data_IF_813463729485
#
_entry.id   IF_813463729485
#
_cell.length_a   1.000
_cell.length_b   1.000
_cell.length_c   1.000
_cell.angle_alpha   90.00
_cell.angle_beta   90.00
_cell.angle_gamma   90.00
#
_symmetry.space_group_name_H-M   'P 1'
#
loop_
_entity.id
_entity.type
_entity.pdbx_description
1 polymer ?
#
# COMPACT_ATOMS: atom_id res chain seq x y z
N UNK A 1 -19.61 -14.58 -5.66
CA UNK A 1 -18.96 -15.78 -6.62
C UNK A 1 -17.23 -15.26 -5.85
N UNK A 2 -16.62 -16.96 -5.72
CA UNK A 2 -15.30 -16.85 -4.81
C UNK A 2 -14.13 -16.05 -5.73
N UNK A 3 -13.31 -15.25 -4.74
CA UNK A 3 -12.15 -14.59 -5.97
C UNK A 3 -11.12 -15.62 -4.96
N UNK A 4 -10.11 -15.47 -6.43
CA UNK A 4 -8.85 -16.01 -6.32
C UNK A 4 -7.54 -15.34 -5.87
N UNK A 5 -7.40 -15.03 -4.74
CA UNK A 5 -6.51 -13.97 -4.25
C UNK A 5 -4.84 -14.25 -4.77
N UNK A 6 -4.41 -13.13 -5.21
CA UNK A 6 -2.98 -13.56 -5.25
C UNK A 6 -1.92 -12.41 -4.60
N UNK A 7 -1.28 -13.02 -3.95
CA UNK A 7 -0.70 -12.07 -3.22
C UNK A 7 1.24 -11.56 -4.02
N UNK A 8 0.79 -10.16 -4.73
CA UNK A 8 1.62 -9.42 -5.28
C UNK A 8 2.22 -8.54 -4.64
N UNK A 9 2.96 -8.23 -3.24
CA UNK A 9 3.15 -6.64 -3.45
C UNK A 9 4.43 -5.79 -4.02
N UNK A 10 4.97 -6.84 -4.88
CA UNK A 10 6.15 -5.90 -5.94
C UNK A 10 5.28 -5.48 -7.01
N UNK A 11 4.19 -5.18 -7.24
CA UNK A 11 3.22 -5.10 -8.20
C UNK A 11 3.58 -4.27 -8.86
N UNK A 12 4.05 -2.79 -8.34
CA UNK A 12 4.59 -1.43 -8.61
C UNK A 12 5.97 -1.60 -9.04
N UNK A 13 6.98 -2.27 -8.82
CA UNK A 13 7.81 -2.59 -9.46
C UNK A 13 7.98 -3.57 -10.57
N UNK A 14 6.93 -4.05 -11.07
CA UNK A 14 6.30 -4.75 -11.95
C UNK A 14 5.66 -3.65 -13.03
N UNK A 15 4.55 -2.63 -12.88
CA UNK A 15 4.40 -1.74 -13.30
C UNK A 15 5.32 -0.76 -13.68
N UNK A 16 6.41 -0.35 -13.23
CA UNK A 16 7.54 0.23 -13.71
C UNK A 16 8.28 -0.44 -14.82
N UNK A 17 8.38 -1.82 -14.84
CA UNK A 17 9.06 -2.62 -15.55
C UNK A 17 8.16 -2.93 -17.38
N UNK A 18 6.96 -3.21 -16.54
CA UNK A 18 6.10 -3.51 -17.86
C UNK A 18 6.21 -4.75 -18.65
N UNK A 19 7.08 -5.46 -18.27
CA UNK A 19 7.05 -7.07 -18.89
C UNK A 19 6.91 -7.84 -18.17
N UNK A 20 5.56 -8.88 -18.65
CA UNK A 20 4.65 -9.81 -18.60
C UNK A 20 5.53 -11.00 -17.63
N UNK A 21 6.99 -10.63 -18.37
CA UNK A 21 8.09 -11.81 -17.66
C UNK A 21 8.92 -11.47 -16.28
N UNK A 22 8.16 -10.35 -16.20
CA UNK A 22 9.38 -9.64 -15.03
C UNK A 22 9.68 -10.21 -14.26
N UNK A 23 10.87 -10.50 -13.77
CA UNK A 23 11.47 -11.04 -12.35
C UNK A 23 12.00 -9.90 -11.46
N UNK A 24 11.18 -10.20 -9.94
CA UNK A 24 11.31 -9.41 -8.73
C UNK A 24 12.75 -9.41 -8.06
N UNK A 25 12.89 -8.50 -7.88
CA UNK A 25 14.41 -8.84 -6.64
C UNK A 25 14.09 -10.16 -5.58
N UNK A 26 15.23 -10.65 -5.18
CA UNK A 26 15.25 -11.59 -4.34
C UNK A 26 14.40 -11.68 -2.99
N UNK A 27 14.44 -10.52 -2.34
CA UNK A 27 14.02 -10.11 -1.24
C UNK A 27 12.37 -10.13 -1.63
N UNK A 28 11.58 -9.47 -3.01
CA UNK A 28 10.58 -9.31 -3.20
C UNK A 28 9.49 -10.80 -3.22
N UNK A 29 10.17 -11.43 -3.91
CA UNK A 29 10.22 -13.15 -4.43
C UNK A 29 10.29 -13.50 -2.64
N UNK A 30 11.05 -13.18 -1.91
CA UNK A 30 11.07 -13.94 -0.94
C UNK A 30 9.67 -13.51 0.19
N UNK A 31 9.41 -12.27 -0.14
CA UNK A 31 8.20 -11.93 0.59
C UNK A 31 6.96 -12.36 0.33
N UNK A 32 7.02 -12.18 -1.18
CA UNK A 32 6.13 -13.02 -1.75
C UNK A 32 5.14 -14.11 -1.86
N UNK A 33 6.53 -15.05 -1.59
CA UNK A 33 6.35 -16.46 -0.71
C UNK A 33 5.73 -16.66 0.46
N UNK A 34 6.77 -15.91 0.86
CA UNK A 34 6.17 -15.93 2.96
C UNK A 34 5.02 -15.24 2.87
N UNK A 35 4.00 -14.78 2.01
CA UNK A 35 3.09 -13.16 2.53
C UNK A 35 1.43 -14.29 1.66
N UNK A 36 2.30 -15.22 0.91
CA UNK A 36 1.08 -16.10 -0.46
C UNK A 36 -0.10 -16.38 0.50
N UNK A 37 0.06 -16.71 1.82
CA UNK A 37 -1.76 -16.90 2.51
C UNK A 37 -2.39 -15.77 2.88
N UNK A 38 -1.63 -14.81 2.96
CA UNK A 38 -2.41 -13.50 3.67
C UNK A 38 -3.27 -13.14 3.42
N UNK A 39 -3.96 -13.14 2.66
CA UNK A 39 -5.48 -12.86 1.82
C UNK A 39 -6.50 -14.37 2.79
N UNK A 40 -5.63 -15.54 3.62
CA UNK A 40 -6.85 -15.51 4.97
C UNK A 40 -7.28 -14.45 5.62
N UNK A 41 -6.44 -13.79 6.28
CA UNK A 41 -7.14 -12.55 6.79
C UNK A 41 -7.59 -11.43 6.27
N UNK A 42 -7.87 -11.02 5.33
CA UNK A 42 -8.85 -10.36 4.30
C UNK A 42 -10.05 -10.35 3.82
N UNK A 43 -9.78 -11.95 3.26
CA UNK A 43 -10.50 -12.46 2.14
C UNK A 43 -11.97 -12.94 2.54
N UNK A 44 -12.99 -13.08 1.64
CA UNK A 44 -14.07 -13.23 2.49
C UNK A 44 -14.52 -15.31 2.36
N UNK A 45 -15.48 -15.56 2.87
CA UNK A 45 -15.91 -16.88 3.30
C UNK A 45 -15.92 -17.14 1.47
N UNK A 46 -15.53 -18.77 1.62
CA UNK A 46 -15.19 -19.31 -0.03
C UNK A 46 -14.30 -18.75 -0.80
N UNK A 47 -13.35 -17.66 -0.62
CA UNK A 47 -12.30 -17.59 -1.30
C UNK A 47 -11.36 -18.21 -1.22
N UNK A 48 -10.33 -18.24 -2.27
CA UNK A 48 -8.93 -18.67 -2.40
C UNK A 48 -7.87 -17.86 -2.55
N UNK A 49 -6.54 -18.64 -2.00
CA UNK A 49 -5.42 -17.51 -2.24
C UNK A 49 -4.36 -18.69 -3.04
N UNK A 50 -3.72 -18.36 -4.41
CA UNK A 50 -2.69 -18.42 -4.92
C UNK A 50 -1.43 -19.16 -3.70
N UNK A 51 -1.13 -20.38 -3.56
CA UNK A 51 -0.12 -21.07 -2.43
C UNK A 51 -0.24 -21.84 -2.11
N UNK A 52 0.84 -22.97 -1.45
CA UNK A 52 0.64 -23.67 -0.63
C UNK A 52 1.07 -23.04 0.97
N UNK A 53 0.11 -23.74 1.39
CA UNK A 53 0.78 -24.16 3.10
C UNK A 53 0.85 -24.73 3.70
N UNK A 54 1.55 -25.01 5.12
CA UNK A 54 1.85 -25.84 6.15
C UNK A 54 0.18 -26.50 6.69
N UNK A 55 -0.08 -27.50 6.18
CA UNK A 55 -1.79 -28.19 6.61
C UNK A 55 -1.65 -27.79 8.13
N UNK A 56 -0.87 -28.40 8.84
CA UNK A 56 -0.78 -28.10 10.17
C UNK A 56 -1.36 -27.10 10.76
N UNK A 57 -0.24 -25.75 10.50
CA UNK A 57 -0.77 -24.69 10.50
C UNK A 57 -1.65 -23.99 10.19
N UNK A 58 -2.18 -24.04 8.95
CA UNK A 58 -2.89 -23.99 8.60
C UNK A 58 -4.88 -23.51 9.16
N UNK A 59 -4.56 -25.02 9.95
CA UNK A 59 -5.70 -25.78 10.23
C UNK A 59 -6.16 -25.89 11.79
N UNK A 60 -4.86 -24.79 12.52
CA UNK A 60 -4.43 -24.66 13.76
C UNK A 60 -5.56 -22.89 13.88
N UNK A 61 -4.36 -22.77 12.86
CA UNK A 61 -5.24 -21.07 12.79
C UNK A 61 -6.76 -20.55 12.23
N UNK A 62 -7.12 -21.46 11.03
CA UNK A 62 -8.57 -21.64 10.93
C UNK A 62 -9.27 -22.02 11.34
N UNK A 63 -8.97 -22.80 12.41
CA UNK A 63 -9.75 -23.28 13.92
C UNK A 63 -9.82 -21.91 15.03
N UNK A 64 -8.55 -21.42 15.32
CA UNK A 64 -8.81 -20.59 16.22
C UNK A 64 -9.08 -19.52 16.15
N UNK A 65 -9.25 -18.87 15.04
CA UNK A 65 -9.91 -17.33 14.01
C UNK A 65 -11.46 -17.63 13.50
N UNK A 66 -11.61 -18.96 12.66
CA UNK A 66 -12.39 -19.24 12.21
C UNK A 66 -12.92 -18.94 10.07
N UNK A 67 -11.51 -18.66 10.26
CA UNK A 67 -11.33 -18.65 8.58
C UNK A 67 -11.55 -19.73 7.93
N UNK A 68 -12.10 -18.95 6.70
CA UNK A 68 -12.66 -19.93 5.57
C UNK A 68 -12.38 -19.62 3.81
N UNK A 69 -11.15 -19.11 3.91
CA UNK A 69 -10.18 -18.89 2.76
C UNK A 69 -9.62 -20.34 2.59
N UNK A 70 -9.14 -20.55 1.45
CA UNK A 70 -8.66 -22.27 1.12
C UNK A 70 -7.64 -22.08 0.18
N UNK A 71 -6.34 -23.09 0.49
CA UNK A 71 -4.97 -22.45 -0.18
C UNK A 71 -5.74 -23.15 -1.84
N UNK A 72 -5.65 -22.57 -3.40
CA UNK A 72 -5.40 -23.07 -4.52
C UNK A 72 -4.56 -22.78 -5.11
N UNK A 73 -3.59 -23.81 -5.92
CA UNK A 73 -2.90 -24.92 -6.48
C UNK A 73 -2.81 -24.26 -8.38
N UNK A 74 -4.24 -24.21 -8.57
CA UNK A 74 -4.75 -23.97 -9.65
C UNK A 74 -5.98 -23.16 -9.76
N UNK A 75 -6.54 -23.08 -10.96
CA UNK A 75 -8.12 -21.85 -11.22
C UNK A 75 -9.24 -23.47 -11.24
N UNK A 76 -10.50 -22.93 -10.50
CA UNK A 76 -11.09 -23.77 -10.79
C UNK A 76 -12.71 -22.53 -11.62
N UNK A 77 -13.31 -23.46 -12.35
CA UNK A 77 -14.50 -22.61 -13.14
C UNK A 77 -15.41 -22.00 -11.69
N UNK A 78 -15.43 -20.36 -11.80
CA UNK A 78 -16.27 -19.96 -11.15
C UNK A 78 -16.05 -18.86 -10.09
N UNK A 79 -14.31 -18.75 -10.05
CA UNK A 79 -13.22 -18.07 -9.68
C UNK A 79 -13.29 -16.80 -10.03
N UNK A 80 -12.37 -15.90 -9.38
CA UNK A 80 -12.18 -14.64 -9.78
C UNK A 80 -11.34 -13.99 -9.37
N UNK A 81 -10.21 -13.72 -10.19
CA UNK A 81 -8.90 -13.74 -10.36
C UNK A 81 -8.44 -12.44 -9.55
N UNK A 82 -8.01 -11.80 -8.09
CA UNK A 82 -7.89 -10.71 -7.83
C UNK A 82 -6.74 -10.92 -7.43
N UNK A 83 -5.58 -10.15 -7.90
CA UNK A 83 -4.26 -10.12 -7.33
C UNK A 83 -4.25 -8.95 -6.39
N UNK A 84 -3.11 -8.61 -5.49
CA UNK A 84 -3.05 -7.08 -4.24
C UNK A 84 -2.96 -6.10 -5.83
N UNK A 85 -2.43 -6.36 -6.66
CA UNK A 85 -2.31 -4.96 -7.98
C UNK A 85 -2.06 -5.84 -9.25
N UNK A 86 -2.83 -5.57 -10.28
CA UNK A 86 -2.81 -5.43 -11.73
C UNK A 86 -1.04 -5.38 -11.96
N UNK A 87 -0.98 -6.28 -13.19
CA UNK A 87 0.16 -5.91 -13.48
C UNK A 87 0.34 -7.32 -14.73
N UNK A 88 1.00 -6.77 -15.82
CA UNK A 88 1.48 -7.86 -17.07
C UNK A 88 1.69 -9.21 -16.55
N UNK A 89 2.68 -9.06 -15.34
CA UNK A 89 3.21 -10.00 -14.79
C UNK A 89 2.21 -10.70 -13.82
N UNK A 90 1.20 -9.62 -13.06
CA UNK A 90 -0.19 -10.47 -12.14
C UNK A 90 -0.61 -11.49 -13.16
N UNK A 91 -0.89 -10.78 -14.63
CA UNK A 91 -1.80 -11.32 -15.72
C UNK A 91 -1.13 -12.69 -16.06
N UNK A 92 -0.06 -13.08 -16.42
CA UNK A 92 0.98 -14.15 -16.72
C UNK A 92 0.55 -15.03 -15.70
N UNK A 93 0.84 -14.60 -14.26
CA UNK A 93 0.56 -15.63 -13.01
C UNK A 93 -0.57 -16.22 -12.75
N UNK A 94 -1.26 -15.43 -13.81
CA UNK A 94 -2.92 -16.80 -13.77
C UNK A 94 -3.36 -17.22 -14.99
N UNK A 95 -2.82 -16.92 -15.84
CA UNK A 95 -2.50 -17.39 -17.20
C UNK A 95 -2.15 -19.18 -17.01
N UNK A 96 -0.88 -19.33 -16.14
CA UNK A 96 0.05 -20.60 -15.92
C UNK A 96 -0.90 -21.04 -14.65
N UNK A 97 -1.80 -20.62 -13.75
CA UNK A 97 -2.74 -21.48 -12.95
C UNK A 97 -4.27 -21.56 -13.76
N UNK A 98 -3.73 -21.46 -15.24
CA UNK A 98 -5.34 -22.11 -15.89
C UNK A 98 -6.14 -21.21 -16.13
N UNK A 99 -6.33 -19.68 -15.12
CA UNK A 99 -7.93 -18.65 -15.80
C UNK A 99 -7.38 -18.78 -17.49
N UNK A 100 -8.90 -18.75 -17.93
CA UNK A 100 -9.09 -18.23 -19.47
C UNK A 100 -8.55 -16.79 -19.36
N UNK A 101 -8.13 -16.49 -20.86
CA UNK A 101 -7.60 -15.30 -21.24
C UNK A 101 -8.12 -14.08 -21.30
N UNK A 102 -10.39 -14.42 -21.60
CA UNK A 102 -10.88 -13.66 -21.71
C UNK A 102 -12.11 -13.56 -20.35
N UNK A 103 -10.76 -14.11 -19.32
CA UNK A 103 -11.78 -13.65 -17.81
C UNK A 103 -10.47 -12.52 -17.19
N UNK A 104 -9.54 -12.29 -17.64
CA UNK A 104 -8.02 -11.18 -17.28
C UNK A 104 -8.22 -9.81 -17.64
N UNK A 105 -7.77 -8.87 -17.55
CA UNK A 105 -7.54 -7.65 -18.29
C UNK A 105 -6.45 -7.76 -19.50
N UNK A 106 -6.93 -6.98 -20.59
CA UNK A 106 -6.59 -7.18 -21.58
C UNK A 106 -5.67 -5.86 -21.30
N UNK A 107 -4.29 -5.79 -22.63
CA UNK A 107 -3.33 -5.05 -22.61
C UNK A 107 -3.66 -3.54 -22.63
N UNK A 108 -4.90 -3.11 -22.98
CA UNK A 108 -5.45 -1.96 -22.59
C UNK A 108 -6.00 -1.73 -21.31
N UNK A 109 -6.49 -2.49 -20.68
CA UNK A 109 -6.54 -2.74 -19.09
C UNK A 109 -5.32 -2.46 -18.48
N UNK A 110 -4.31 -3.20 -18.69
CA UNK A 110 -2.74 -3.25 -18.17
C UNK A 110 -2.25 -2.16 -17.64
N UNK A 111 -2.40 -1.19 -19.41
CA UNK A 111 -1.96 -0.53 -19.74
C UNK A 111 -2.37 0.76 -18.83
N UNK A 112 -3.88 0.88 -18.35
CA UNK A 112 -4.91 1.39 -17.59
C UNK A 112 -4.49 1.59 -15.97
N UNK A 113 -3.75 -0.04 -15.46
CA UNK A 113 -3.60 0.06 -14.18
C UNK A 113 -2.13 0.99 -14.20
N UNK A 114 -1.26 0.58 -15.20
CA UNK A 114 0.25 1.21 -15.29
C UNK A 114 0.20 2.40 -14.53
N UNK A 115 -0.81 3.17 -15.61
CA UNK A 115 -1.21 4.67 -15.77
C UNK A 115 -1.94 5.38 -14.40
N UNK A 116 -2.77 4.46 -14.08
CA UNK A 116 -3.77 4.57 -12.66
C UNK A 116 -2.51 4.85 -11.62
N UNK A 117 -1.65 3.95 -11.25
CA UNK A 117 -0.37 3.85 -10.48
C UNK A 117 0.53 4.79 -11.03
N UNK A 118 0.88 5.62 -11.72
CA UNK A 118 1.61 6.55 -12.02
C UNK A 118 1.31 7.82 -10.79
N UNK A 119 2.78 8.41 -10.31
CA UNK A 119 2.56 9.66 -9.65
C UNK A 119 1.66 10.90 -10.24
N UNK A 120 1.25 10.52 -11.28
CA UNK A 120 0.57 11.69 -12.16
C UNK A 120 -1.02 11.42 -11.37
N UNK A 121 -1.46 10.51 -11.20
CA UNK A 121 -2.91 10.70 -10.24
C UNK A 121 -2.62 11.13 -9.02
N UNK A 122 -1.82 10.44 -8.68
CA UNK A 122 -1.21 11.17 -6.76
C UNK A 122 -1.15 12.97 -7.22
N UNK A 123 -0.62 13.60 -8.24
CA UNK A 123 -0.59 14.95 -8.16
C UNK A 123 -1.72 15.33 -8.70
N UNK A 124 -2.36 14.78 -9.63
CA UNK A 124 -4.10 15.18 -10.13
C UNK A 124 -5.36 15.19 -8.78
N UNK A 125 -5.14 13.73 -8.23
CA UNK A 125 -6.10 13.65 -6.73
C UNK A 125 -5.62 14.38 -5.62
N UNK A 126 -3.85 14.85 -5.16
CA UNK A 126 -3.58 16.14 -4.66
C UNK A 126 -4.26 17.27 -4.74
N UNK A 127 -3.77 17.93 -5.87
CA UNK A 127 -4.04 19.13 -6.67
C UNK A 127 -5.73 18.88 -6.55
N UNK A 128 -6.83 18.43 -6.79
CA UNK A 128 -8.13 18.42 -6.49
C UNK A 128 -8.44 18.48 -5.55
N UNK A 129 -8.03 18.11 -4.05
CA UNK A 129 -8.07 18.00 -3.09
C UNK A 129 -7.83 19.31 -1.92
N UNK A 130 -6.63 19.78 -2.58
CA UNK A 130 -5.76 21.24 -1.95
C UNK A 130 -6.82 22.21 -2.54
N UNK A 131 -7.97 22.57 -4.02
CA UNK A 131 -8.33 23.21 -4.31
C UNK A 131 -9.92 23.47 -3.61
N UNK A 132 -10.21 21.94 -3.36
CA UNK A 132 -11.38 22.21 -2.21
C UNK A 132 -11.38 22.51 -0.84
N UNK A 133 -10.19 21.79 -0.21
CA UNK A 133 -9.66 22.18 0.85
C UNK A 133 -8.21 22.68 1.31
N UNK A 134 -8.35 24.17 0.74
CA UNK A 134 -6.84 24.58 1.13
C UNK A 134 -5.74 24.49 2.47
N UNK A 135 -6.64 24.59 3.06
CA UNK A 135 -5.76 24.08 4.67
C UNK A 135 -5.63 23.31 4.50
N UNK A 136 -5.36 21.56 3.86
CA UNK A 136 -4.59 20.70 3.53
C UNK A 136 -2.96 20.84 3.46
N UNK A 137 -2.91 21.50 2.93
CA UNK A 137 -1.15 22.22 2.73
C UNK A 137 -1.01 23.99 2.85
N UNK A 138 -2.22 24.76 2.41
CA UNK A 138 -2.03 26.18 2.58
C UNK A 138 -2.50 26.77 1.11
N UNK A 139 -2.81 27.84 1.37
CA UNK A 139 -3.05 28.90 0.18
C UNK A 139 -1.68 29.22 -0.80
N UNK A 140 -0.68 29.22 -0.46
CA UNK A 140 0.22 29.47 -1.21
C UNK A 140 1.64 28.48 -1.35
N UNK A 141 1.41 27.32 -1.07
CA UNK A 141 1.69 25.77 -0.77
C UNK A 141 1.68 25.66 -2.55
N UNK A 142 3.39 24.81 -3.62
CA UNK A 142 2.67 24.44 -4.56
C UNK A 142 2.12 22.90 -4.13
N UNK A 143 1.06 22.66 -4.82
CA UNK A 143 0.89 20.87 -5.12
C UNK A 143 2.14 20.33 -5.61
N UNK A 144 2.19 18.99 -5.72
CA UNK A 144 3.43 17.86 -6.43
C UNK A 144 2.77 18.51 -8.04
N UNK A 145 3.99 18.21 -8.46
CA UNK A 145 4.21 18.38 -10.14
C UNK A 145 5.01 17.28 -10.53
N UNK A 146 4.38 17.19 -11.66
CA UNK A 146 5.19 15.78 -13.02
C UNK A 146 5.92 16.65 -13.85
N UNK A 147 7.14 16.43 -14.28
CA UNK A 147 8.43 16.81 -14.71
C UNK A 147 8.92 15.80 -15.35
N UNK A 148 9.56 16.08 -16.87
CA UNK A 148 9.78 15.26 -17.68
C UNK A 148 11.54 15.55 -18.12
N UNK A 149 11.63 16.85 -17.85
CA UNK A 149 12.71 17.73 -18.52
C UNK A 149 13.71 18.16 -17.24
N UNK A 150 15.03 18.23 -17.39
CA UNK A 150 15.80 18.29 -16.30
C UNK A 150 15.91 19.70 -15.67
N UNK A 151 16.07 20.43 -16.77
CA UNK A 151 15.68 21.74 -16.30
C UNK A 151 14.91 22.43 -15.31
N UNK A 152 13.53 22.19 -16.15
CA UNK A 152 12.35 22.18 -15.91
C UNK A 152 12.49 21.50 -14.08
N UNK A 153 12.85 20.22 -13.80
CA UNK A 153 13.29 19.90 -12.28
C UNK A 153 14.00 20.61 -11.21
N UNK A 154 14.65 21.44 -11.86
CA UNK A 154 15.44 22.60 -11.41
C UNK A 154 15.25 23.47 -10.78
N UNK A 155 14.28 23.90 -11.50
CA UNK A 155 13.58 25.02 -11.82
C UNK A 155 12.46 24.80 -10.37
N UNK A 156 11.93 23.68 -10.45
CA UNK A 156 10.55 23.63 -9.89
C UNK A 156 10.87 23.43 -8.49
N UNK A 157 12.05 22.52 -8.22
CA UNK A 157 13.00 22.78 -7.46
C UNK A 157 13.33 24.02 -6.32
N UNK A 158 14.25 24.55 -7.06
CA UNK A 158 14.56 25.74 -6.70
C UNK A 158 13.35 26.84 -6.42
N UNK A 159 12.51 26.70 -7.28
CA UNK A 159 11.01 27.35 -6.68
C UNK A 159 10.53 27.05 -5.34
N UNK A 160 10.60 25.89 -5.14
CA UNK A 160 10.21 25.16 -3.39
C UNK A 160 11.43 25.34 -2.94
N UNK A 161 12.20 25.63 -2.81
CA UNK A 161 13.79 25.70 -1.86
C UNK A 161 13.75 24.53 -1.40
N UNK A 162 12.83 23.45 -0.95
CA UNK A 162 13.76 21.85 -0.48
C UNK A 162 12.30 21.29 -1.17
N UNK A 163 12.75 20.19 -1.66
CA UNK A 163 11.70 19.43 -2.36
C UNK A 163 12.16 17.84 -2.16
N UNK A 164 10.69 17.26 -2.00
CA UNK A 164 11.44 16.01 -2.79
C UNK A 164 10.81 15.53 -3.76
N UNK A 165 11.74 14.74 -4.19
CA UNK A 165 11.80 14.02 -5.51
C UNK A 165 11.52 12.50 -5.27
N UNK A 166 10.69 11.91 -6.47
CA UNK A 166 9.84 10.66 -6.67
C UNK A 166 10.02 9.87 -8.08
N UNK A 167 10.20 9.36 -8.09
CA UNK A 167 10.45 8.21 -9.00
C UNK A 167 8.79 7.90 -9.38
N UNK A 168 7.66 7.46 -10.36
CA UNK A 168 6.74 7.89 -11.09
C UNK A 168 6.46 6.62 -10.59
N UNK A 169 6.49 5.31 -10.65
CA UNK A 169 6.43 3.87 -9.36
C UNK A 169 7.46 3.62 -8.31
N UNK A 170 7.22 3.65 -7.56
CA UNK A 170 8.34 2.95 -6.50
C UNK A 170 7.57 2.22 -5.58
N UNK A 171 8.15 2.03 -4.37
CA UNK A 171 7.36 0.78 -3.70
C UNK A 171 8.30 1.67 -2.10
N UNK A 172 7.54 1.21 -0.92
CA UNK A 172 8.32 1.54 0.55
C UNK A 172 9.29 1.92 0.58
N UNK A 173 9.26 3.31 -0.22
CA UNK A 173 9.83 4.69 0.32
C UNK A 173 11.43 4.41 -0.48
N UNK A 174 11.77 3.70 -1.38
CA UNK A 174 12.70 3.67 -2.44
C UNK A 174 12.43 4.91 -3.51
N UNK A 175 13.10 5.50 -4.15
CA UNK A 175 13.59 6.37 -5.63
C UNK A 175 13.01 7.37 -5.06
N UNK A 176 12.51 8.04 -3.89
CA UNK A 176 13.18 9.04 -2.98
C UNK A 176 14.45 9.87 -3.05
N UNK A 177 14.12 11.22 -3.19
CA UNK A 177 15.65 12.02 -2.72
C UNK A 177 14.84 13.28 -2.39
N UNK A 178 15.48 13.81 -0.97
CA UNK A 178 15.47 14.93 -0.33
C UNK A 178 16.41 15.74 -0.71
N UNK A 179 15.96 17.00 -1.42
CA UNK A 179 16.89 18.16 -2.08
C UNK A 179 17.80 18.63 -1.18
N UNK A 180 17.22 19.13 -0.28
CA UNK A 180 17.81 19.53 1.08
C UNK A 180 19.14 18.71 1.61
N UNK A 181 19.06 17.50 1.37
CA UNK A 181 20.00 16.60 1.59
C UNK A 181 21.36 16.72 0.86
N UNK A 182 21.01 16.96 -0.61
CA UNK A 182 22.30 16.50 -1.57
C UNK A 182 22.50 17.91 -2.21
N UNK A 183 23.93 17.79 -2.26
CA UNK A 183 24.65 18.90 -2.88
C UNK A 183 23.89 19.12 -4.58
N UNK A 184 24.33 20.75 -5.02
CA UNK A 184 23.37 20.50 -6.10
C UNK A 184 24.02 19.92 -7.08
N UNK A 185 25.14 19.34 -7.56
CA UNK A 185 26.15 18.75 -8.48
C UNK A 185 25.35 17.51 -8.63
N UNK A 186 25.53 17.19 -7.26
CA UNK A 186 24.96 15.54 -7.24
C UNK A 186 23.43 15.25 -7.29
N UNK A 187 22.40 16.65 -7.33
CA UNK A 187 20.87 16.59 -7.47
C UNK A 187 21.02 16.48 -8.88
N UNK A 188 22.04 17.29 -9.60
CA UNK A 188 21.61 17.57 -11.27
C UNK A 188 21.66 15.73 -12.12
N UNK A 189 22.95 15.10 -11.43
CA UNK A 189 23.01 13.85 -11.88
C UNK A 189 21.93 13.03 -11.21
N UNK A 190 21.49 13.18 -10.14
CA UNK A 190 20.65 12.16 -9.77
C UNK A 190 18.68 12.64 -10.07
N UNK A 191 19.03 14.11 -10.98
CA UNK A 191 17.29 14.24 -11.57
C UNK A 191 17.49 13.72 -13.18
N UNK A 192 18.44 13.63 -13.58
CA UNK A 192 19.13 12.74 -15.28
C UNK A 192 18.70 11.45 -14.43
N UNK A 193 19.28 10.89 -13.78
CA UNK A 193 19.24 9.12 -13.31
C UNK A 193 18.10 9.31 -13.51
N UNK A 194 16.98 9.60 -12.56
CA UNK A 194 15.33 9.12 -12.38
C UNK A 194 14.77 9.37 -13.58
N UNK A 195 14.98 10.30 -14.45
CA UNK A 195 14.34 10.70 -15.71
C UNK A 195 14.87 9.39 -16.73
N UNK A 196 16.08 9.32 -16.98
CA UNK A 196 16.65 8.15 -17.46
C UNK A 196 15.78 6.98 -17.03
N UNK A 197 15.17 6.84 -16.08
CA UNK A 197 15.26 5.37 -15.66
C UNK A 197 13.40 5.08 -15.86
N UNK A 198 12.59 6.29 -15.88
CA UNK A 198 11.33 6.43 -15.77
C UNK A 198 10.85 7.36 -16.52
N UNK A 199 11.21 8.12 -17.06
CA UNK A 199 10.70 9.31 -18.01
C UNK A 199 10.38 10.63 -17.49
N UNK A 200 9.96 10.64 -15.67
CA UNK A 200 9.36 11.86 -15.34
C UNK A 200 9.88 11.44 -13.68
N UNK A 201 9.36 12.17 -13.36
CA UNK A 201 9.98 12.81 -11.91
C UNK A 201 8.63 13.21 -10.71
N UNK A 202 7.80 13.01 -10.13
CA UNK A 202 7.07 13.67 -8.78
C UNK A 202 7.98 14.87 -8.38
N UNK A 203 7.65 16.06 -7.72
CA UNK A 203 8.64 17.23 -7.04
C UNK A 203 7.81 17.85 -6.26
N UNK A 204 7.21 17.59 -5.04
CA UNK A 204 6.79 18.15 -3.80
C UNK A 204 7.13 18.99 -3.13
N UNK A 205 6.81 19.88 -2.66
CA UNK A 205 7.20 21.00 -1.11
C UNK A 205 7.62 19.47 -0.32
N UNK A 206 9.51 19.53 0.70
CA UNK A 206 9.54 19.05 1.39
C UNK A 206 8.62 19.77 3.01
N UNK A 207 8.14 18.76 3.40
CA UNK A 207 7.55 18.56 4.96
C UNK A 207 8.08 17.80 6.10
N UNK A 208 8.42 18.34 7.06
CA UNK A 208 8.75 18.27 8.43
C UNK A 208 7.43 17.25 8.94
N UNK A 209 7.10 15.55 8.45
CA UNK A 209 6.80 14.62 8.86
C UNK A 209 6.63 14.57 10.53
N UNK A 210 5.17 14.30 11.21
CA UNK A 210 4.92 13.87 12.23
C UNK A 210 4.26 12.73 12.69
N UNK A 211 3.32 12.50 11.55
CA UNK A 211 3.16 11.13 11.53
C UNK A 211 2.30 10.90 10.21
N UNK A 212 2.33 9.26 9.99
CA UNK A 212 2.31 8.83 8.77
C UNK A 212 0.87 8.23 8.53
N UNK A 213 -0.27 8.25 7.92
CA UNK A 213 -1.66 7.72 7.90
C UNK A 213 -2.20 7.33 6.56
N UNK A 214 -2.85 6.59 6.31
CA UNK A 214 -3.90 6.05 5.30
C UNK A 214 -5.37 6.05 5.01
N UNK A 215 -5.91 6.93 4.35
CA UNK A 215 -7.48 6.86 3.81
C UNK A 215 -7.80 5.52 3.19
N UNK A 216 -8.71 5.00 3.62
CA UNK A 216 -8.60 3.52 3.03
C UNK A 216 -10.26 4.03 2.33
N UNK A 217 -10.35 3.35 0.63
CA UNK A 217 -11.43 2.95 0.25
C UNK A 217 -11.66 1.47 -0.31
N UNK A 218 -12.87 0.78 -0.54
CA UNK A 218 -13.09 -0.07 -1.26
C UNK A 218 -12.91 0.17 -2.75
N UNK A 219 -13.23 -1.23 -2.89
CA UNK A 219 -13.27 -1.64 -4.75
C UNK A 219 -14.36 -0.86 -5.27
N UNK A 220 -15.14 0.32 -4.46
CA UNK A 220 -16.58 0.88 -5.23
C UNK A 220 -16.21 2.21 -4.98
N UNK A 221 -14.75 2.58 -4.22
CA UNK A 221 -14.55 4.18 -4.20
C UNK A 221 -15.36 4.77 -2.53
N UNK A 222 -16.22 3.87 -1.96
CA UNK A 222 -16.70 4.48 -0.98
C UNK A 222 -15.35 4.36 0.30
N UNK A 223 -15.25 5.27 1.42
CA UNK A 223 -14.17 5.43 2.36
C UNK A 223 -15.18 4.02 3.48
N UNK A 224 -13.77 3.53 3.63
CA UNK A 224 -13.63 2.19 4.76
C UNK A 224 -13.52 2.85 6.40
N UNK A 225 -12.14 3.10 6.43
CA UNK A 225 -11.34 3.41 7.71
C UNK A 225 -10.29 4.14 7.05
N UNK A 226 -9.66 3.92 8.35
CA UNK A 226 -8.06 4.54 8.44
C UNK A 226 -6.58 3.79 8.74
N UNK A 227 -5.56 4.18 8.36
CA UNK A 227 -4.76 3.01 9.16
C UNK A 227 -3.62 3.97 9.37
N UNK A 228 -3.29 4.04 10.47
CA UNK A 228 -1.57 4.34 11.23
C UNK A 228 -0.34 3.81 11.07
N UNK A 229 0.50 4.15 10.39
CA UNK A 229 1.75 3.34 10.13
C UNK A 229 3.00 3.86 10.67
N UNK A 230 3.59 3.44 10.53
CA UNK A 230 5.18 4.00 10.72
C UNK A 230 6.19 3.78 9.99
N UNK A 231 7.17 4.65 10.05
CA UNK A 231 8.28 4.66 8.48
C UNK A 231 9.35 5.05 9.18
N UNK A 232 10.88 4.54 8.55
CA UNK A 232 11.76 4.68 9.00
C UNK A 232 12.62 5.82 8.91
N UNK A 233 13.68 6.95 8.80
CA UNK A 233 14.22 7.80 8.59
C UNK A 233 14.56 8.13 7.02
N UNK A 234 13.93 7.41 6.09
CA UNK A 234 14.21 7.49 5.02
C UNK A 234 12.26 6.91 4.10
N UNK A 235 11.74 7.20 4.94
CA UNK A 235 10.60 7.13 4.37
C UNK A 235 9.85 5.54 4.30
N UNK A 236 11.08 4.77 4.60
CA UNK A 236 10.11 3.19 4.19
C UNK A 236 9.75 2.75 5.26
N UNK A 237 8.22 1.80 5.15
CA UNK A 237 7.18 1.28 5.75
C UNK A 237 8.13 0.50 6.80
N UNK A 238 8.06 0.45 8.06
CA UNK A 238 7.99 -0.33 8.84
C UNK A 238 6.74 -1.03 9.64
N UNK A 239 5.86 -0.79 9.77
CA UNK A 239 4.41 -1.26 10.12
C UNK A 239 3.52 -0.63 10.39
N UNK A 240 2.25 -0.97 10.60
CA UNK A 240 0.91 -0.41 11.18
C UNK A 240 0.52 -0.43 12.68
N UNK A 241 -0.09 0.32 12.30
CA UNK A 241 -0.63 -0.15 14.18
C UNK A 241 -2.12 -0.32 14.23
N UNK A 242 -2.40 -0.94 15.06
CA UNK A 242 -3.76 -1.69 15.40
C UNK A 242 -4.44 -0.94 16.15
N UNK A 243 -5.69 -0.27 15.79
CA UNK A 243 -6.62 0.33 16.44
C UNK A 243 -7.43 1.13 16.32
N UNK A 244 -8.92 1.52 16.70
CA UNK A 244 -9.98 1.97 16.30
C UNK A 244 -9.75 3.09 15.76
N UNK A 245 -10.42 3.83 14.40
CA UNK A 245 -10.15 5.00 13.49
C UNK A 245 -10.23 6.09 14.78
N UNK A 246 -11.07 5.85 15.69
CA UNK A 246 -11.44 7.38 16.36
C UNK A 246 -9.86 7.50 16.85
N UNK A 247 -9.57 6.23 17.16
CA UNK A 247 -8.27 6.70 18.41
C UNK A 247 -6.93 7.33 17.17
N UNK A 248 -7.09 7.04 15.52
CA UNK A 248 -6.35 7.13 15.26
C UNK A 248 -6.91 8.72 14.88
N UNK A 249 -8.15 9.37 14.62
CA UNK A 249 -8.16 10.85 13.99
C UNK A 249 -7.73 11.82 16.01
N UNK A 250 -7.61 10.89 16.76
CA UNK A 250 -7.24 11.65 17.83
C UNK A 250 -5.72 12.00 17.52
N UNK A 251 -5.18 11.32 17.52
CA UNK A 251 -3.63 10.90 17.06
C UNK A 251 -3.28 12.00 15.69
N UNK A 252 -4.13 11.98 15.17
CA UNK A 252 -3.74 12.90 13.59
C UNK A 252 -4.36 14.62 14.18
N UNK A 253 -5.42 14.52 14.81
CA UNK A 253 -6.03 15.89 15.20
C UNK A 253 -6.79 16.78 14.38
N UNK A 254 -7.34 15.86 13.53
CA UNK A 254 -8.41 16.92 12.50
C UNK A 254 -9.40 15.56 11.83
N UNK A 255 -10.48 16.16 11.82
CA UNK A 255 -11.52 15.68 11.31
C UNK A 255 -11.29 15.04 9.75
N UNK A 256 -11.59 13.71 10.25
CA UNK A 256 -11.19 13.02 8.38
C UNK A 256 -12.52 12.81 7.85
N UNK A 257 -13.64 13.20 8.37
CA UNK A 257 -14.94 13.54 7.32
C UNK A 257 -14.70 14.41 5.91
N UNK A 258 -14.48 15.35 5.96
CA UNK A 258 -14.06 16.74 4.72
C UNK A 258 -13.22 15.78 4.17
N UNK A 259 -11.99 15.47 4.60
CA UNK A 259 -10.79 14.78 3.84
C UNK A 259 -11.35 13.73 2.94
N UNK A 260 -12.31 12.64 4.13
CA UNK A 260 -12.69 11.76 2.96
C UNK A 260 -13.24 11.41 2.00
N UNK A 261 -14.27 12.89 2.34
CA UNK A 261 -15.38 13.12 1.68
C UNK A 261 -14.65 13.75 -0.12
N UNK A 262 -13.54 14.74 0.26
CA UNK A 262 -12.88 15.53 -1.01
C UNK A 262 -12.21 14.23 -1.92
N UNK A 263 -11.66 13.17 -0.97
CA UNK A 263 -10.79 12.16 -2.19
C UNK A 263 -11.50 11.01 -2.55
N UNK A 264 -12.68 10.92 -2.18
CA UNK A 264 -13.79 10.03 -2.72
C UNK A 264 -14.02 11.26 -4.03
N UNK A 265 -14.36 11.99 -4.13
CA UNK A 265 -14.43 12.78 -5.48
C UNK A 265 -13.14 12.79 -6.43
N UNK A 266 -12.18 13.09 -5.96
CA UNK A 266 -11.33 13.47 -6.86
C UNK A 266 -10.80 11.94 -7.26
N UNK A 267 -11.22 11.04 -6.81
CA UNK A 267 -10.82 9.40 -6.75
C UNK A 267 -11.89 8.82 -7.83
N UNK A 268 -13.14 9.08 -7.43
CA UNK A 268 -13.80 9.08 -8.80
C UNK A 268 -13.41 9.71 -9.81
N UNK A 269 -12.88 10.86 -9.80
CA UNK A 269 -12.74 11.46 -11.39
C UNK A 269 -11.74 11.28 -11.98
N UNK A 270 -10.88 10.79 -10.77
CA UNK A 270 -9.51 10.01 -11.44
C UNK A 270 -8.78 8.71 -11.89
N UNK A 271 -9.73 7.56 -10.72
CA UNK A 271 -9.71 6.03 -10.68
C UNK A 271 -10.78 5.87 -11.08
N UNK A 272 -11.96 5.82 -10.73
CA UNK A 272 -12.88 4.78 -10.49
C UNK A 272 -13.68 4.95 -11.89
N UNK A 273 -14.10 6.36 -12.15
CA UNK A 273 -14.55 7.13 -13.57
C UNK A 273 -13.94 5.71 -14.65
N UNK A 274 -12.69 5.70 -14.76
CA UNK A 274 -11.97 4.98 -15.64
C UNK A 274 -12.58 3.36 -15.80
N UNK A 275 -13.63 3.07 -14.83
CA UNK A 275 -13.70 1.54 -14.64
C UNK A 275 -12.71 0.75 -13.62
N UNK A 276 -11.27 1.22 -13.11
CA UNK A 276 -11.17 0.54 -12.50
C UNK A 276 -12.45 -0.19 -10.96
N UNK A 277 -11.39 -1.28 -10.74
CA UNK A 277 -12.61 -2.03 -9.48
C UNK A 277 -11.37 -2.17 -8.50
N UNK A 278 -11.48 -1.93 -7.50
CA UNK A 278 -10.57 -2.35 -7.17
C UNK A 278 -10.25 -1.61 -5.57
N UNK A 279 -9.51 -2.49 -4.58
CA UNK A 279 -9.20 -0.92 -3.38
C UNK A 279 -8.30 -0.11 -3.78
N UNK A 280 -8.11 1.12 -2.89
CA UNK A 280 -7.20 2.39 -2.80
C UNK A 280 -6.61 2.23 -1.63
N UNK A 281 -6.18 3.15 -1.15
CA UNK A 281 -5.13 3.40 -0.35
C UNK A 281 -4.75 4.85 -0.88
N UNK A 282 -4.85 5.42 -0.15
CA UNK A 282 -4.08 7.27 -0.03
C UNK A 282 -3.18 7.35 1.06
N UNK A 283 -2.24 7.24 0.89
CA UNK A 283 -1.10 7.87 1.90
C UNK A 283 -0.88 8.94 1.98
N UNK A 284 -1.54 9.59 3.54
CA UNK A 284 -0.95 10.89 3.84
C UNK A 284 0.13 11.30 5.17
N UNK A 285 0.44 12.02 5.62
CA UNK A 285 0.68 12.21 6.51
C UNK A 285 0.41 14.01 7.46
N UNK A 286 0.36 13.84 8.82
CA UNK A 286 0.43 14.94 9.38
C UNK A 286 1.90 15.69 9.90
N UNK A 287 1.90 16.91 9.60
CA UNK A 287 3.49 17.06 8.54
C UNK A 287 3.81 18.79 9.27
N UNK A 288 4.94 19.22 9.40
CA UNK A 288 5.06 21.10 9.38
C UNK A 288 5.34 21.29 7.78
N UNK A 289 4.79 22.53 7.60
CA UNK A 289 5.45 23.29 6.30
C UNK A 289 6.55 23.96 6.99
N UNK A 290 7.42 24.51 6.08
CA UNK A 290 8.49 25.47 5.75
C UNK A 290 8.15 26.25 6.87
N UNK A 291 7.02 27.30 7.33
CA UNK A 291 6.91 27.90 8.68
C UNK A 291 6.64 27.50 9.67
N UNK A 292 6.63 26.54 10.35
CA UNK A 292 6.12 25.50 11.22
C UNK A 292 5.04 25.50 11.55
N UNK A 293 4.05 25.24 10.11
CA UNK A 293 2.06 25.34 10.63
C UNK A 293 2.02 23.81 10.13
N UNK A 294 0.78 23.78 10.87
CA UNK A 294 0.73 21.86 10.43
C UNK A 294 -0.19 21.42 9.66
N UNK A 295 0.35 20.64 8.71
CA UNK A 295 -0.18 20.54 7.16
C UNK A 295 -0.75 19.07 7.30
N UNK A 296 -1.41 18.52 6.32
CA UNK A 296 -2.07 16.65 5.75
C UNK A 296 -2.19 16.93 4.43
N UNK A 297 -0.54 17.00 3.72
CA UNK A 297 -0.29 16.37 2.47
C UNK A 297 -0.64 15.15 2.43
N UNK A 298 -0.72 15.15 1.01
CA UNK A 298 -1.26 13.32 0.41
C UNK A 298 -0.01 13.06 0.06
N UNK A 299 0.23 12.06 -0.11
CA UNK A 299 1.80 11.36 -0.29
C UNK A 299 1.91 10.53 -1.34
N UNK A 300 1.02 9.67 -1.74
CA UNK A 300 0.74 8.57 -2.25
C UNK A 300 -0.88 8.23 -2.66
N UNK A 301 -1.05 7.96 -3.63
CA UNK A 301 -2.26 7.47 -4.04
C UNK A 301 -1.86 6.06 -5.05
N UNK A 302 -2.41 4.58 -3.62
CA UNK A 302 -2.08 3.29 -4.22
C UNK A 302 -3.34 2.85 -5.05
N UNK A 303 -3.16 3.10 -6.08
CA UNK A 303 -4.21 1.67 -7.07
C UNK A 303 -4.20 0.21 -6.80
N UNK A 304 -4.17 -0.35 -5.38
CA UNK A 304 -4.08 -1.56 -5.02
C UNK A 304 -4.62 -1.51 -4.14
N UNK A 305 -4.79 -2.91 -3.30
CA UNK A 305 -4.47 -3.33 -1.81
C UNK A 305 -3.35 -3.23 -1.34
N UNK A 306 -3.41 -2.15 -0.01
CA UNK A 306 -1.98 -2.24 0.98
C UNK A 306 -2.10 -2.81 1.83
N UNK A 307 -1.01 -2.66 2.87
CA UNK A 307 -0.49 -3.23 4.07
C UNK A 307 -1.44 -2.33 5.00
N UNK A 308 -2.30 -1.75 5.06
CA UNK A 308 -2.96 -0.58 5.36
C UNK A 308 -4.58 -1.26 5.41
N UNK A 309 -5.03 -1.88 4.12
CA UNK A 309 -6.20 -2.73 4.19
C UNK A 309 -6.22 -3.55 4.86
N UNK A 310 -4.64 -4.97 5.21
CA UNK A 310 -4.77 -6.27 6.23
C UNK A 310 -4.94 -5.52 7.08
N UNK A 311 -4.02 -4.69 8.09
CA UNK A 311 -3.96 -4.00 9.22
C UNK A 311 -5.23 -3.48 9.69
N UNK A 312 -6.26 -2.43 8.70
CA UNK A 312 -7.24 -2.04 9.34
C UNK A 312 -8.41 -3.45 9.21
N UNK A 313 -8.28 -4.66 8.14
CA UNK A 313 -9.02 -5.67 8.29
C UNK A 313 -9.15 -6.56 9.52
N UNK A 314 -7.77 -6.22 9.79
CA UNK A 314 -7.10 -7.41 10.84
C UNK A 314 -7.62 -6.92 12.04
N UNK A 315 -7.15 -5.80 12.75
CA UNK A 315 -7.79 -5.18 14.03
C UNK A 315 -9.26 -5.07 13.88
N UNK A 316 -9.88 -5.07 12.64
CA UNK A 316 -11.87 -5.06 12.86
C UNK A 316 -12.36 -6.49 12.89
N UNK A 317 -11.71 -7.08 12.23
CA UNK A 317 -12.02 -8.83 12.53
C UNK A 317 -11.76 -10.06 13.16
N UNK A 318 -10.44 -9.65 13.84
CA UNK A 318 -10.13 -10.45 14.74
C UNK A 318 -8.91 -9.69 16.13
N UNK A 319 -9.45 -8.69 16.37
CA UNK A 319 -8.67 -8.30 17.73
C UNK A 319 -9.85 -7.98 18.34
N UNK A 320 -10.10 -8.36 19.70
CA UNK A 320 -10.62 -7.99 20.81
C UNK A 320 -11.22 -6.66 21.00
N UNK A 321 -12.40 -5.96 21.50
CA UNK A 321 -12.62 -4.73 21.67
C UNK A 321 -11.95 -4.20 22.08
N UNK A 322 -11.48 -2.89 22.05
CA UNK A 322 -10.51 -1.69 23.02
C UNK A 322 -8.36 -2.98 23.15
N UNK A 323 -8.83 -3.78 22.06
CA UNK A 323 -7.24 -4.02 21.92
C UNK A 323 -6.66 -3.45 21.05
N UNK A 324 -5.41 -3.09 21.54
CA UNK A 324 -4.14 -2.31 20.48
C UNK A 324 -3.47 -3.00 20.09
N UNK A 325 -2.24 -2.99 19.52
CA UNK A 325 -0.98 -3.74 18.88
C UNK A 325 -0.56 -2.79 17.28
N UNK A 326 0.27 -3.82 17.03
CA UNK A 326 1.39 -3.58 15.76
C UNK A 326 1.49 -5.21 14.67
N UNK A 327 1.21 -4.49 13.51
CA UNK A 327 1.76 -5.18 12.76
C UNK A 327 2.75 -5.30 11.75
N UNK A 328 4.04 -5.85 11.85
CA UNK A 328 5.21 -5.77 11.22
C UNK A 328 5.31 -6.72 9.82
N UNK A 329 6.08 -6.84 9.11
CA UNK A 329 7.16 -6.93 8.20
C UNK A 329 8.12 -7.19 8.73
N UNK A 330 9.23 -8.43 9.16
CA UNK A 330 10.39 -8.64 9.79
C UNK A 330 11.18 -9.65 9.05
N UNK A 331 12.12 -9.93 8.05
CA UNK A 331 13.00 -10.87 7.70
C UNK A 331 13.21 -12.00 8.84
N UNK A 332 13.49 -13.06 8.46
CA UNK A 332 13.82 -14.17 9.05
C UNK A 332 14.55 -13.97 10.04
N UNK A 333 14.18 -14.16 11.89
CA UNK A 333 14.97 -13.89 12.77
C UNK A 333 15.69 -15.08 13.33
N UNK A 334 16.46 -15.29 13.94
CA UNK A 334 16.41 -16.36 15.39
C UNK A 334 15.46 -16.41 16.52
N UNK A 335 14.47 -15.70 16.49
CA UNK A 335 13.56 -15.86 17.19
C UNK A 335 12.68 -16.90 17.00
N UNK A 336 11.90 -16.91 18.55
CA UNK A 336 11.00 -17.88 18.06
C UNK A 336 9.39 -17.83 16.92
N UNK A 337 9.41 -18.64 16.31
CA UNK A 337 8.13 -18.92 15.42
C UNK A 337 6.70 -18.80 16.41
N UNK A 338 5.98 -17.23 16.72
CA UNK A 338 4.72 -17.50 17.51
C UNK A 338 3.25 -18.43 16.64
N UNK A 339 3.01 -18.94 17.47
CA UNK A 339 1.38 -19.75 17.19
C UNK A 339 0.45 -19.55 18.01
N UNK A 340 -0.55 -20.46 17.53
CA UNK A 340 -1.64 -19.98 18.37
C UNK A 340 -1.85 -19.86 20.55
N UNK A 341 -1.02 -20.85 20.60
CA UNK A 341 -0.69 -21.32 21.87
C UNK A 341 -0.03 -20.39 22.24
N UNK A 342 0.86 -19.33 22.17
CA UNK A 342 1.29 -18.28 22.30
C UNK A 342 0.77 -16.58 22.51
N UNK A 343 -0.83 -17.03 22.10
CA UNK A 343 -1.81 -16.26 22.13
C UNK A 343 -2.78 -16.05 22.83
N UNK A 344 -3.74 -15.15 23.49
CA UNK A 344 -4.78 -15.74 24.06
C UNK A 344 -5.89 -14.84 23.18
N UNK A 345 -6.62 -16.05 22.92
CA UNK A 345 -7.69 -15.88 21.75
C UNK A 345 -9.17 -16.46 22.49
N UNK A 346 -9.98 -15.51 21.81
CA UNK A 346 -11.40 -15.71 23.15
C UNK A 346 -12.29 -15.02 21.08
N UNK A 347 -13.25 -16.69 21.24
CA UNK A 347 -14.48 -16.54 20.19
C UNK A 347 -13.77 -16.26 19.33
N UNK A 348 -12.71 -16.19 18.60
CA UNK A 348 -12.14 -16.70 17.53
C UNK A 348 -11.32 -14.38 17.16
N UNK A 349 -11.06 -14.34 18.09
CA UNK A 349 -10.31 -12.55 18.78
C UNK A 349 -9.21 -12.78 19.51
N UNK A 350 -8.19 -11.94 19.06
CA UNK A 350 -7.06 -11.59 19.36
C UNK A 350 -7.27 -11.01 20.82
N UNK A 351 -7.17 -11.52 22.36
CA UNK A 351 -6.74 -10.03 22.88
C UNK A 351 -5.85 -10.08 23.75
N UNK A 352 -4.61 -11.21 23.94
CA UNK A 352 -3.44 -11.01 24.01
C UNK A 352 -2.00 -11.98 23.38
N UNK A 353 -0.92 -11.20 23.22
CA UNK A 353 0.66 -11.95 22.65
C UNK A 353 0.73 -11.36 21.51
N UNK A 354 2.05 -12.85 21.19
CA UNK A 354 2.32 -12.20 19.36
C UNK A 354 2.10 -13.46 18.29
N UNK A 355 1.59 -13.02 17.32
CA UNK A 355 1.19 -14.06 16.45
C UNK A 355 1.74 -13.66 15.07
N UNK A 356 2.17 -15.25 14.54
CA UNK A 356 2.40 -14.47 13.26
C UNK A 356 1.37 -15.78 11.78
N UNK A 357 1.36 -14.10 11.03
CA UNK A 357 -0.18 -14.30 10.35
C UNK A 357 0.53 -15.26 8.79
N UNK A 358 1.36 -15.53 9.17
CA UNK A 358 2.15 -16.78 7.73
C UNK A 358 2.78 -18.30 8.41
N UNK A 359 2.75 -18.89 7.52
CA UNK A 359 3.75 -20.39 8.34
C UNK A 359 4.94 -19.95 8.24
N UNK A 360 5.61 -20.82 9.53
CA UNK A 360 7.34 -20.64 9.57
C UNK A 360 7.64 -21.32 7.97
N UNK A 361 9.01 -20.74 8.09
CA UNK A 361 9.86 -21.53 7.20
C UNK A 361 10.06 -20.64 6.00
N UNK A 362 9.47 -19.43 5.71
CA UNK A 362 9.71 -18.30 4.67
C UNK A 362 11.07 -17.47 5.39
N UNK A 363 11.46 -16.42 4.24
CA UNK A 363 12.40 -15.19 4.66
C UNK A 363 11.62 -14.13 5.09
N UNK A 364 10.69 -13.93 5.23
CA UNK A 364 9.83 -12.96 6.35
C UNK A 364 9.02 -13.39 7.05
N UNK A 365 8.50 -13.23 7.99
CA UNK A 365 7.29 -13.07 9.12
C UNK A 365 6.45 -12.01 8.99
N UNK A 366 5.08 -12.81 9.27
CA UNK A 366 4.01 -11.30 9.07
C UNK A 366 3.57 -11.06 10.45
N UNK A 367 4.04 -10.12 11.32
CA UNK A 367 3.98 -10.46 13.09
C UNK A 367 2.46 -9.30 13.47
N UNK A 368 1.82 -9.81 14.20
CA UNK A 368 0.85 -8.71 15.30
C UNK A 368 1.31 -9.41 16.65
N UNK A 369 1.83 -8.09 17.02
CA UNK A 369 2.03 -8.15 18.80
C UNK A 369 0.84 -6.96 19.71
N UNK A 370 -0.09 -7.41 20.14
CA UNK A 370 -0.73 -6.39 21.38
C UNK A 370 0.13 -5.50 22.27
N UNK A 371 -0.49 -4.96 22.48
CA UNK A 371 0.36 -3.74 23.71
C UNK A 371 0.04 -4.23 24.77
#
# INVERSE_FOLDING_TARGET
>A
MSRLHLFNPDNDLALANGSPNFTPPRSAIGLRTSGACLPMWYGCRGDYFVGAVNERWFEDISNAFGLSVEPAMIYEPGMVPEPWGWSAAARTTFLRLGVPADKLPDDSEIELMRHLSHRTTTAEVANDCYRQLPWLVGDSEPGPVIVTDAAEALETVDSMGRAMLKLPWSNAGRGQQDSGRIPRNVLIDRINGMLNRQGAIEIEPYYGRITDFAVLFDDSGQYIGLSLFTTDTHGGWTGNVLTDDSAIEEQIGTDIEPIAKSLEMALDAHVFSSGYKGPVGVDMMKATDSTGRVVYPIVEVNVRRTMGNVAHTFHRRFMAPGVTGRLTVEPRSSEPFHVVGDCEIVDGKLVSGCLDLVPPGGDFRIVVRTD
#
